data_IF_833109156764
#
_entry.id   IF_833109156764
#
_cell.length_a   1.000
_cell.length_b   1.000
_cell.length_c   1.000
_cell.angle_alpha   90.00
_cell.angle_beta   90.00
_cell.angle_gamma   90.00
#
_symmetry.space_group_name_H-M   'P 1'
#
loop_
_entity.id
_entity.type
_entity.pdbx_description
1 polymer ?
#
# COMPACT_ATOMS: atom_id res chain seq x y z
N UNK A 1 22.77 -19.35 23.17
CA UNK A 1 21.79 -20.09 21.77
C UNK A 1 20.92 -18.35 21.10
N UNK A 2 21.98 -18.18 19.82
CA UNK A 2 21.39 -17.12 19.38
C UNK A 2 20.06 -17.30 18.07
N UNK A 3 19.05 -17.04 18.10
CA UNK A 3 17.84 -17.20 17.43
C UNK A 3 18.23 -16.79 15.94
N UNK A 4 18.93 -16.93 14.75
CA UNK A 4 18.96 -16.61 13.60
C UNK A 4 17.42 -16.35 12.86
N UNK A 5 16.73 -15.22 13.76
CA UNK A 5 15.43 -14.99 12.65
C UNK A 5 16.21 -14.36 11.17
N UNK A 6 15.00 -15.47 9.98
CA UNK A 6 14.79 -14.06 8.81
C UNK A 6 14.56 -13.11 8.79
N UNK A 7 15.54 -12.08 8.10
CA UNK A 7 14.97 -10.78 7.74
C UNK A 7 14.06 -10.25 7.78
N UNK A 8 13.40 -9.84 8.63
CA UNK A 8 12.17 -9.55 8.72
C UNK A 8 11.62 -8.38 8.33
N UNK A 9 11.89 -8.49 6.69
CA UNK A 9 11.77 -7.67 5.56
C UNK A 9 10.14 -7.85 4.70
N UNK A 10 9.58 -7.55 4.66
CA UNK A 10 7.98 -7.80 4.09
C UNK A 10 8.18 -7.01 2.72
N UNK A 11 7.33 -7.57 1.81
CA UNK A 11 6.65 -7.58 1.01
C UNK A 11 5.20 -7.08 0.66
N UNK A 12 4.44 -6.16 0.09
CA UNK A 12 3.36 -6.00 0.17
C UNK A 12 2.66 -6.38 -1.95
N UNK A 13 1.96 -7.64 -1.95
CA UNK A 13 1.88 -7.23 -2.67
C UNK A 13 -0.36 -7.24 -3.27
N UNK A 14 0.17 -6.79 -4.30
CA UNK A 14 -1.45 -6.18 -4.64
C UNK A 14 -1.46 -6.57 -6.52
N UNK A 15 -3.03 -6.38 -6.87
CA UNK A 15 -3.12 -6.07 -8.33
C UNK A 15 -4.72 -5.79 -8.59
N UNK A 16 -3.40 -4.44 -9.36
CA UNK A 16 -4.70 -2.73 -10.17
C UNK A 16 -4.98 -3.68 -11.27
N UNK A 17 -6.27 -3.58 -11.57
CA UNK A 17 -7.32 -3.30 -12.60
C UNK A 17 -7.08 -1.90 -13.52
N UNK A 18 -6.84 -1.85 -14.40
CA UNK A 18 -6.56 -0.35 -14.74
C UNK A 18 -7.18 -0.06 -15.98
N UNK A 19 -8.33 -1.05 -16.21
CA UNK A 19 -9.34 -1.14 -17.14
C UNK A 19 -8.62 -2.02 -18.82
N UNK A 20 -7.31 -2.04 -18.90
CA UNK A 20 -6.88 -2.45 -20.14
C UNK A 20 -6.19 -4.05 -19.81
N UNK A 21 -6.03 -4.56 -18.46
CA UNK A 21 -6.14 -5.32 -17.79
C UNK A 21 -5.30 -6.04 -16.25
N UNK A 22 -4.95 -6.92 -15.80
CA UNK A 22 -4.89 -6.87 -14.49
C UNK A 22 -3.25 -6.62 -14.47
N UNK A 23 -2.74 -6.05 -13.18
CA UNK A 23 -0.84 -5.65 -13.20
C UNK A 23 -0.90 -5.61 -11.85
N UNK A 24 0.06 -6.94 -11.98
CA UNK A 24 0.87 -6.73 -10.10
C UNK A 24 1.94 -5.80 -10.16
N UNK A 25 1.77 -5.77 -8.50
CA UNK A 25 2.03 -4.76 -7.59
C UNK A 25 2.91 -5.17 -6.81
N UNK A 26 4.21 -4.97 -6.45
CA UNK A 26 4.93 -5.12 -5.00
C UNK A 26 5.24 -4.10 -4.64
N UNK A 27 5.49 -4.30 -3.45
CA UNK A 27 6.12 -3.09 -2.53
C UNK A 27 7.12 -3.39 -1.16
N UNK A 28 8.32 -3.22 -1.34
CA UNK A 28 9.24 -3.92 -0.57
C UNK A 28 9.39 -2.84 0.63
N UNK A 29 9.89 -3.58 1.93
CA UNK A 29 10.13 -2.97 2.90
C UNK A 29 10.38 -0.81 3.06
N UNK A 30 11.27 -1.05 2.34
CA UNK A 30 11.97 0.41 2.11
C UNK A 30 10.85 1.56 1.62
N UNK A 31 9.81 0.96 0.71
CA UNK A 31 8.73 2.18 0.45
C UNK A 31 7.75 1.91 1.18
N UNK A 32 7.10 1.48 2.43
CA UNK A 32 5.95 1.15 2.70
C UNK A 32 5.59 2.19 3.64
N UNK A 33 6.98 3.37 4.26
CA UNK A 33 6.56 4.54 4.69
C UNK A 33 5.36 5.43 3.45
N UNK A 34 5.55 4.96 2.25
CA UNK A 34 5.24 6.18 1.05
C UNK A 34 4.02 5.22 0.64
N UNK A 35 3.61 4.10 0.88
CA UNK A 35 2.48 3.62 0.68
C UNK A 35 1.52 2.95 0.81
N UNK A 36 2.29 1.80 2.22
CA UNK A 36 1.10 0.98 2.94
C UNK A 36 0.29 1.16 3.45
N UNK A 37 -0.02 2.36 4.19
CA UNK A 37 -1.74 2.93 4.39
C UNK A 37 -2.67 2.98 3.15
N UNK A 38 -1.90 4.19 2.39
CA UNK A 38 -2.79 4.04 0.93
C UNK A 38 -2.99 2.57 0.55
N UNK A 39 -2.00 1.58 0.35
CA UNK A 39 -2.48 0.29 -0.42
C UNK A 39 -3.45 -0.40 0.53
N UNK A 40 -3.55 -0.32 2.18
CA UNK A 40 -4.49 -1.29 2.86
C UNK A 40 -5.79 -0.54 3.20
N UNK A 41 -6.05 0.66 2.51
CA UNK A 41 -6.82 1.52 3.06
C UNK A 41 -7.62 2.54 1.68
N UNK A 42 -6.87 2.29 0.87
CA UNK A 42 -8.07 2.65 -0.65
C UNK A 42 -8.58 1.89 -1.50
N UNK A 43 -9.73 2.41 -2.25
CA UNK A 43 -10.18 1.56 -2.83
C UNK A 43 -10.01 1.75 -4.50
N UNK A 44 -9.06 3.16 -5.17
CA UNK A 44 -8.95 3.43 -5.96
C UNK A 44 -7.42 3.80 -6.04
N UNK A 45 -6.38 3.31 -6.33
CA UNK A 45 -5.07 3.41 -6.12
C UNK A 45 -4.74 4.57 -7.54
N UNK A 46 -3.57 5.58 -7.68
CA UNK A 46 -2.44 5.80 -8.27
C UNK A 46 -1.21 5.45 -7.59
N UNK A 47 -0.18 4.46 -8.08
CA UNK A 47 0.63 3.79 -8.14
C UNK A 47 2.10 4.40 -8.86
N UNK A 48 3.35 4.70 -7.94
CA UNK A 48 4.18 5.32 -9.35
C UNK A 48 5.45 4.14 -8.80
N UNK A 49 6.05 3.77 -9.88
CA UNK A 49 7.28 2.75 -9.90
C UNK A 49 8.10 2.19 -10.85
N UNK A 50 8.64 0.86 -10.57
CA UNK A 50 9.66 0.71 -12.14
C UNK A 50 8.45 -0.69 -12.41
N UNK A 51 7.64 -0.18 -14.04
CA UNK A 51 7.89 -1.74 -14.53
C UNK A 51 8.68 -2.30 -15.12
N UNK A 52 8.23 -3.35 -15.01
CA UNK A 52 8.57 -4.91 -15.05
C UNK A 52 8.04 -5.51 -16.09
N UNK A 53 8.18 -5.95 -17.18
CA UNK A 53 7.66 -6.81 -18.14
C UNK A 53 8.27 -8.24 -18.26
N UNK A 54 7.33 -8.94 -18.22
CA UNK A 54 7.75 -10.78 -17.86
C UNK A 54 7.63 -11.14 -19.27
N UNK A 55 7.64 -10.66 -20.26
CA UNK A 55 6.94 -11.21 -21.66
C UNK A 55 6.21 -9.96 -22.26
N UNK A 56 5.47 -10.63 -23.59
CA UNK A 56 4.49 -9.62 -24.30
C UNK A 56 2.99 -9.23 -23.14
N UNK A 57 2.32 -10.01 -22.53
CA UNK A 57 1.35 -9.49 -21.80
C UNK A 57 1.32 -9.17 -20.55
N UNK A 58 2.50 -9.77 -19.93
CA UNK A 58 2.64 -9.70 -18.10
C UNK A 58 3.07 -8.13 -17.71
N UNK A 59 2.70 -7.37 -16.94
CA UNK A 59 3.19 -6.03 -16.36
C UNK A 59 3.09 -5.98 -15.05
N UNK A 60 4.03 -5.88 -14.79
CA UNK A 60 4.32 -5.74 -13.15
C UNK A 60 5.00 -4.62 -12.55
N UNK A 61 4.98 -3.67 -12.02
CA UNK A 61 5.20 -3.20 -11.20
C UNK A 61 6.00 -3.03 -9.27
N UNK A 62 7.08 -2.50 -9.22
CA UNK A 62 7.52 -2.91 -8.29
C UNK A 62 7.54 -0.60 -7.66
N UNK A 63 6.95 -0.94 -6.93
CA UNK A 63 5.68 0.20 -6.35
C UNK A 63 6.69 1.16 -5.33
N UNK A 64 7.06 2.16 -5.45
CA UNK A 64 7.77 3.08 -4.83
C UNK A 64 6.80 4.54 -4.14
N UNK A 65 5.81 4.12 -4.46
CA UNK A 65 4.35 5.28 -3.42
C UNK A 65 3.01 4.90 -4.04
N UNK A 66 2.61 5.34 -3.21
CA UNK A 66 0.63 4.89 -3.89
C UNK A 66 -0.05 6.19 -3.16
N UNK A 67 -0.92 6.44 -4.11
CA UNK A 67 -2.07 7.62 -3.44
C UNK A 67 -3.32 7.50 -3.74
N UNK A 68 -4.42 7.73 -3.01
CA UNK A 68 -5.67 7.47 -3.41
C UNK A 68 -6.20 7.86 -4.27
N UNK A 69 -6.72 7.90 -5.37
CA UNK A 69 -7.01 8.31 -6.67
C UNK A 69 -8.53 8.98 -6.45
N UNK A 70 -8.88 8.88 -5.35
CA UNK A 70 -10.32 9.21 -5.25
C UNK A 70 -10.17 10.74 -4.65
N UNK A 71 -9.24 10.93 -3.66
CA UNK A 71 -8.79 12.32 -3.12
C UNK A 71 -8.16 13.31 -4.66
N UNK A 72 -6.94 12.54 -5.01
CA UNK A 72 -6.51 13.22 -6.42
C UNK A 72 -7.94 13.66 -7.40
N UNK A 73 -8.96 13.50 -7.37
CA UNK A 73 -9.98 13.37 -8.38
C UNK A 73 -10.46 14.61 -7.87
N UNK A 74 -11.14 15.16 -6.66
CA UNK A 74 -11.39 15.96 -6.00
C UNK A 74 -10.68 17.13 -5.73
N UNK A 75 -9.46 16.65 -5.56
CA UNK A 75 -8.07 18.23 -6.14
C UNK A 75 -8.06 18.64 -7.15
N UNK A 76 -7.95 17.99 -8.11
CA UNK A 76 -8.27 18.14 -9.40
C UNK A 76 -9.66 18.85 -9.72
N UNK A 77 -10.50 18.43 -9.24
CA UNK A 77 -11.65 19.56 -9.60
C UNK A 77 -11.83 20.76 -8.89
N UNK A 78 -11.21 20.89 -7.58
CA UNK A 78 -11.23 21.85 -6.23
C UNK A 78 -10.18 23.06 -7.16
N UNK A 79 -8.88 22.54 -7.76
CA UNK A 79 -7.64 23.32 -8.26
C UNK A 79 -7.01 22.92 -9.13
N UNK A 80 -7.18 21.53 -10.03
CA UNK A 80 -6.76 21.61 -11.71
C UNK A 80 -5.25 20.67 -11.40
N UNK A 81 -4.85 20.50 -12.31
CA UNK A 81 -3.70 19.28 -12.93
C UNK A 81 -2.26 19.98 -11.82
N UNK A 82 -2.42 21.25 -11.54
CA UNK A 82 -0.80 22.24 -11.03
C UNK A 82 -1.10 21.26 -9.46
N UNK A 83 -2.32 21.54 -8.82
CA UNK A 83 -2.30 21.18 -7.54
C UNK A 83 -2.05 19.87 -7.11
N UNK A 84 -2.51 18.38 -8.38
CA UNK A 84 -2.15 17.52 -8.36
C UNK A 84 -1.03 17.09 -8.74
N UNK A 85 -0.21 17.59 -9.43
CA UNK A 85 1.35 17.67 -9.78
C UNK A 85 2.31 18.00 -8.50
N UNK A 86 1.61 19.42 -7.99
CA UNK A 86 2.44 19.68 -6.69
C UNK A 86 2.26 18.39 -5.59
N UNK A 87 1.21 18.13 -5.29
CA UNK A 87 0.86 16.72 -4.54
C UNK A 87 1.56 15.12 -4.76
N UNK A 88 1.56 14.97 -6.26
CA UNK A 88 2.46 14.21 -6.39
C UNK A 88 4.01 14.27 -6.71
N UNK A 89 4.48 15.69 -6.14
CA UNK A 89 5.80 16.01 -6.10
C UNK A 89 5.95 15.99 -4.97
N UNK A 90 5.30 16.29 -3.92
CA UNK A 90 5.80 15.73 -2.67
C UNK A 90 6.95 15.01 -2.35
N UNK A 91 7.59 15.10 -1.44
CA UNK A 91 8.52 14.70 -1.25
C UNK A 91 8.12 13.19 -0.16
N UNK A 92 7.84 11.98 -0.68
CA UNK A 92 7.63 11.10 0.02
C UNK A 92 8.71 10.94 1.26
N UNK A 93 8.76 11.23 2.16
CA UNK A 93 9.34 10.99 3.48
C UNK A 93 10.38 10.16 3.56
N UNK A 94 11.91 10.03 2.81
CA UNK A 94 12.53 8.55 3.33
C UNK A 94 12.70 8.56 5.08
N UNK A 95 11.84 7.45 4.79
CA UNK A 95 12.20 6.98 6.29
C UNK A 95 13.81 6.86 6.60
N UNK A 96 13.71 8.20 7.83
CA UNK A 96 15.09 8.38 7.89
C UNK A 96 15.69 7.92 8.84
N UNK A 97 16.64 6.32 8.09
CA UNK A 97 17.16 5.90 8.72
C UNK A 97 16.84 5.07 10.17
N UNK A 98 15.56 5.17 10.42
CA UNK A 98 15.08 5.03 11.43
C UNK A 98 13.69 3.71 11.50
N UNK A 99 13.25 3.23 12.47
CA UNK A 99 12.46 2.73 12.65
C UNK A 99 11.26 3.23 11.54
N UNK A 100 10.38 2.43 11.13
CA UNK A 100 9.69 3.09 10.32
C UNK A 100 7.94 3.02 11.00
N UNK A 101 8.17 1.91 12.30
CA UNK A 101 7.18 1.81 13.04
C UNK A 101 7.32 2.50 14.17
N UNK A 102 8.11 3.52 14.41
CA UNK A 102 8.59 4.10 15.77
C UNK A 102 9.14 3.60 16.91
N UNK A 103 9.31 1.70 16.12
CA UNK A 103 9.74 0.91 17.59
C UNK A 103 8.59 -0.11 17.80
N UNK A 104 7.24 0.29 17.67
CA UNK A 104 6.21 -0.66 17.18
C UNK A 104 6.87 -1.85 16.87
N UNK A 105 6.09 -3.20 17.72
CA UNK A 105 6.31 -4.69 17.67
C UNK A 105 5.04 -5.56 18.10
N UNK A 106 4.26 -5.98 17.60
CA UNK A 106 3.51 -6.70 17.67
C UNK A 106 3.79 -8.34 18.63
N UNK A 107 3.72 -8.36 20.01
CA UNK A 107 4.34 -9.54 20.24
C UNK A 107 3.43 -10.14 20.69
N UNK A 108 3.35 -11.42 20.45
CA UNK A 108 2.54 -12.85 20.35
C UNK A 108 2.53 -13.42 21.59
N UNK A 109 1.85 -14.15 22.70
CA UNK A 109 1.74 -14.66 23.78
C UNK A 109 2.83 -15.93 23.71
N UNK A 110 3.32 -16.30 22.52
CA UNK A 110 4.48 -17.26 22.63
C UNK A 110 5.69 -16.49 22.39
N UNK A 111 5.75 -15.14 23.10
CA UNK A 111 6.38 -14.64 22.96
C UNK A 111 7.60 -14.26 21.62
N UNK A 112 7.12 -14.52 20.64
CA UNK A 112 7.78 -14.44 19.04
C UNK A 112 7.35 -12.82 18.86
N UNK A 113 7.53 -12.32 18.23
CA UNK A 113 7.75 -10.58 17.93
C UNK A 113 7.33 -10.82 15.93
N UNK A 114 6.10 -9.73 15.36
CA UNK A 114 5.87 -9.73 14.10
C UNK A 114 5.96 -8.30 13.92
N UNK A 115 6.51 -7.69 13.25
CA UNK A 115 6.32 -6.90 11.93
C UNK A 115 4.85 -5.96 12.66
N UNK A 116 5.17 -4.86 12.62
CA UNK A 116 3.95 -3.57 13.20
C UNK A 116 2.86 -3.87 12.15
N UNK A 117 2.80 -4.16 10.64
CA UNK A 117 1.95 -4.18 9.98
C UNK A 117 1.15 -5.53 10.07
N UNK A 118 1.48 -6.54 10.87
CA UNK A 118 1.11 -7.37 10.99
C UNK A 118 -0.81 -7.89 11.69
N UNK A 119 -0.87 -6.96 11.97
CA UNK A 119 -2.47 -6.59 12.58
C UNK A 119 -3.23 -5.78 11.25
N UNK A 120 -2.79 -5.92 10.50
CA UNK A 120 -3.31 -4.64 9.06
C UNK A 120 -4.78 -5.08 8.73
N UNK A 121 -5.81 -4.88 8.61
CA UNK A 121 -6.65 -5.49 8.10
C UNK A 121 -7.09 -4.83 7.24
N UNK A 122 -7.69 -5.51 5.80
CA UNK A 122 -8.02 -5.19 4.73
C UNK A 122 -8.97 -4.04 4.63
N UNK A 123 -8.53 -3.27 3.72
CA UNK A 123 -9.73 -2.08 3.23
C UNK A 123 -10.99 -1.98 3.57
N UNK A 124 -11.21 -1.77 4.02
CA UNK A 124 -13.27 -1.60 4.34
C UNK A 124 -13.44 -2.43 5.77
N UNK A 125 -12.90 -3.15 6.44
CA UNK A 125 -13.19 -3.97 7.68
C UNK A 125 -13.67 -2.85 8.93
N UNK A 126 -13.29 -1.43 8.34
CA UNK A 126 -13.83 -0.09 9.47
C UNK A 126 -14.71 0.12 9.21
N UNK A 127 -15.94 0.40 9.21
CA UNK A 127 -17.03 1.05 8.58
C UNK A 127 -16.49 3.02 8.28
N UNK A 128 -16.45 2.99 6.88
CA UNK A 128 -16.10 4.53 6.49
C UNK A 128 -16.51 5.14 7.32
N UNK A 129 -15.62 5.63 8.35
CA UNK A 129 -16.28 7.41 8.90
C UNK A 129 -15.80 8.52 7.88
N UNK A 130 -17.01 8.73 7.35
CA UNK A 130 -16.92 9.50 6.11
C UNK A 130 -17.48 9.58 5.01
N UNK A 131 -18.11 10.51 4.13
CA UNK A 131 -19.23 10.46 3.53
C UNK A 131 -19.17 9.69 2.28
N UNK A 132 -17.86 9.29 2.03
CA UNK A 132 -17.66 7.95 1.09
C UNK A 132 -18.26 6.67 0.84
N UNK A 133 -19.16 6.28 1.76
CA UNK A 133 -19.76 4.70 1.86
C UNK A 133 -19.96 4.50 0.09
N UNK A 134 -19.11 3.70 -0.82
CA UNK A 134 -18.62 3.55 -1.48
C UNK A 134 -19.25 1.64 -1.65
N UNK A 135 -20.47 1.29 -2.57
CA UNK A 135 -20.85 0.52 -2.26
C UNK A 135 -19.54 -1.01 -2.85
N UNK A 136 -20.11 -1.95 -2.53
CA UNK A 136 -18.98 -2.83 -2.72
C UNK A 136 -18.56 -3.19 -4.12
N UNK A 137 -17.27 -2.96 -4.49
CA UNK A 137 -16.52 -3.10 -5.83
C UNK A 137 -15.96 -4.56 -6.44
N UNK A 138 -16.01 -5.44 -5.31
CA UNK A 138 -14.76 -6.19 -4.98
C UNK A 138 -15.47 -7.53 -4.66
N UNK A 139 -14.25 -8.97 -4.70
CA UNK A 139 -14.49 -10.05 -4.09
C UNK A 139 -13.39 -10.88 -3.69
N UNK A 140 -13.51 -11.12 -2.35
CA UNK A 140 -12.53 -11.55 -1.07
C UNK A 140 -12.53 -13.07 -1.04
N UNK A 141 -11.42 -13.78 -1.29
CA UNK A 141 -11.31 -15.52 -1.01
C UNK A 141 -10.81 -15.48 0.53
N UNK A 142 -11.40 -16.80 1.04
CA UNK A 142 -11.56 -17.11 2.87
C UNK A 142 -10.43 -17.78 2.90
N UNK A 143 -10.08 -17.15 4.32
CA UNK A 143 -8.41 -17.36 4.21
C UNK A 143 -7.77 -15.94 4.49
N UNK A 144 -7.17 -15.41 3.75
CA UNK A 144 -6.43 -13.99 3.85
C UNK A 144 -6.56 -13.62 5.04
N UNK A 145 -5.73 -13.72 5.79
CA UNK A 145 -5.00 -12.48 7.03
C UNK A 145 -4.35 -11.18 6.39
N UNK A 146 -4.98 -10.21 6.17
CA UNK A 146 -4.49 -8.71 6.45
C UNK A 146 -2.98 -8.89 7.11
#
# INVERSE_FOLDING_TARGET
>A
MQSTGRSGKRVIFSTLDDGTGLVDLAFFDDSHDACAHTVFHSWLLLVRGVVQRRGPRSLSVVGSAAWNLAELVELRAGGGLDEVAARLAEPVAEGAGGDPTGGRRIRLPTGYEMHPWADLRPAGQEAAQGPSATKKLWHQSPGSAG
#
